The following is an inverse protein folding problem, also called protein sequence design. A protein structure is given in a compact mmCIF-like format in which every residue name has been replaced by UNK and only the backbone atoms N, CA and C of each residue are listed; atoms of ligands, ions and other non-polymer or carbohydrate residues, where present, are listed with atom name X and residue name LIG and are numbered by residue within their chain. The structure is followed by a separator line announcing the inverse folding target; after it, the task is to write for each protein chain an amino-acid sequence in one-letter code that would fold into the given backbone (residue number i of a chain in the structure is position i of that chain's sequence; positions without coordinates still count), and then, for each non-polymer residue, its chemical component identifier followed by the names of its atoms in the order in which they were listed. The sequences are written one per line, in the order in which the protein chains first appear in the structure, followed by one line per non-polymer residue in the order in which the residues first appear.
data_IF_076256413933
#
_entry.id   IF_076256413933
#
_cell.length_a   1.000
_cell.length_b   1.000
_cell.length_c   1.000
_cell.angle_alpha   90.00
_cell.angle_beta   90.00
_cell.angle_gamma   90.00
#
_symmetry.space_group_name_H-M   'P 1'
#
loop_
_entity.id
_entity.type
_entity.pdbx_description
1 polymer ?
#
# COMPACT_ATOMS: atom_id res chain seq x y z
N UNK A 1 -9.58 -6.42 1.62
CA UNK A 1 -8.61 -5.15 2.33
C UNK A 1 -8.35 -5.02 1.22
N UNK A 2 -8.00 -3.53 1.63
CA UNK A 2 -7.71 -2.53 0.60
C UNK A 2 -6.39 -2.37 0.53
N UNK A 3 -5.64 -2.44 -0.92
CA UNK A 3 -4.20 -2.25 -0.90
C UNK A 3 -3.43 -1.24 -1.01
N UNK A 4 -2.46 -0.78 -0.75
CA UNK A 4 -1.89 0.78 -1.32
C UNK A 4 -0.07 0.32 -1.23
N UNK A 5 0.29 -0.87 -1.87
CA UNK A 5 1.22 -0.78 -2.16
C UNK A 5 1.49 -1.93 -3.36
N UNK A 6 2.03 -1.36 -4.46
CA UNK A 6 2.37 -2.44 -5.53
C UNK A 6 3.72 -2.23 -6.18
N UNK A 7 3.96 -3.87 -6.90
CA UNK A 7 4.87 -3.48 -7.83
C UNK A 7 4.45 -4.25 -9.19
N UNK A 8 5.22 -3.49 -10.18
CA UNK A 8 4.76 -3.63 -11.52
C UNK A 8 6.41 -4.02 -12.17
N UNK A 9 6.85 -5.30 -12.42
CA UNK A 9 7.94 -5.57 -12.96
C UNK A 9 7.59 -6.25 -14.59
N UNK A 10 8.49 -6.13 -15.48
CA UNK A 10 8.22 -6.48 -16.69
C UNK A 10 10.00 -6.81 -17.22
N UNK A 11 9.72 -8.20 -17.67
CA UNK A 11 11.25 -8.43 -18.44
C UNK A 11 11.69 -7.87 -19.55
N UNK A 12 12.85 -9.09 -20.28
CA UNK A 12 13.35 -8.13 -21.21
C UNK A 12 13.14 -7.31 -22.18
N UNK A 13 11.87 -7.99 -22.48
CA UNK A 13 10.91 -7.42 -23.48
C UNK A 13 10.18 -6.96 -23.00
N UNK A 14 9.95 -6.76 -22.10
CA UNK A 14 9.00 -6.13 -21.76
C UNK A 14 8.99 -4.17 -21.54
N UNK A 15 7.79 -3.60 -21.40
CA UNK A 15 8.07 -2.02 -21.78
C UNK A 15 8.01 -1.80 -20.54
N UNK A 16 9.12 -0.19 -20.45
CA UNK A 16 8.90 0.48 -18.95
C UNK A 16 7.67 1.31 -19.23
N UNK A 17 7.59 1.74 -20.43
CA UNK A 17 5.76 2.37 -20.48
C UNK A 17 5.01 2.05 -19.92
N UNK A 18 4.53 0.76 -20.44
CA UNK A 18 3.42 -0.34 -20.21
C UNK A 18 3.62 -0.45 -18.49
N UNK A 19 4.76 -0.69 -17.90
CA UNK A 19 5.00 -1.09 -16.27
C UNK A 19 4.81 0.74 -15.55
N UNK A 20 4.79 1.61 -16.03
CA UNK A 20 4.70 3.26 -15.75
C UNK A 20 3.06 2.93 -15.77
N UNK A 21 2.45 2.64 -16.95
CA UNK A 21 0.86 2.46 -16.88
C UNK A 21 0.32 2.13 -15.91
N UNK A 22 0.55 0.53 -15.74
CA UNK A 22 -0.13 -0.44 -15.06
C UNK A 22 0.18 0.38 -13.92
N UNK A 23 1.72 1.51 -13.32
CA UNK A 23 1.69 1.33 -11.81
C UNK A 23 0.73 2.64 -11.77
N UNK A 24 0.51 3.58 -12.56
CA UNK A 24 -0.23 4.91 -12.30
C UNK A 24 -1.71 4.26 -12.21
N UNK A 25 -2.04 3.56 -13.14
CA UNK A 25 -3.22 2.65 -12.82
C UNK A 25 -3.72 2.08 -11.59
N UNK A 26 -3.00 1.05 -10.93
CA UNK A 26 -2.92 0.71 -9.35
C UNK A 26 -2.84 1.55 -8.26
N UNK A 27 -1.98 3.22 -8.59
CA UNK A 27 -1.85 4.11 -7.50
C UNK A 27 -2.81 4.63 -7.60
N UNK A 28 -3.71 4.84 -8.80
CA UNK A 28 -5.00 5.52 -8.75
C UNK A 28 -6.18 4.67 -7.71
N UNK A 29 -6.30 3.46 -8.19
CA UNK A 29 -7.08 2.55 -7.42
C UNK A 29 -6.86 2.71 -6.36
N UNK A 30 -6.03 2.33 -5.75
CA UNK A 30 -4.99 2.47 -4.48
C UNK A 30 -5.76 3.40 -3.46
N UNK A 31 -5.09 4.82 -4.59
CA UNK A 31 -5.19 6.04 -3.62
C UNK A 31 -7.10 6.26 -3.42
N UNK A 32 -8.12 5.72 -4.30
CA UNK A 32 -8.92 5.84 -4.18
C UNK A 32 -9.42 4.72 -2.89
N UNK A 33 -9.12 3.68 -2.71
CA UNK A 33 -9.40 2.96 -1.72
C UNK A 33 -8.88 3.78 -0.25
N UNK A 34 -7.58 3.71 -0.27
CA UNK A 34 -6.98 4.39 0.93
C UNK A 34 -8.37 5.60 1.43
N UNK A 35 -8.33 6.55 0.33
CA UNK A 35 -9.21 7.84 0.65
C UNK A 35 -10.83 7.64 0.85
N UNK A 36 -11.13 6.55 1.09
CA UNK A 36 -12.69 6.32 0.84
C UNK A 36 -12.45 5.14 2.43
N UNK A 37 -11.37 4.84 2.41
CA UNK A 37 -11.14 4.32 4.36
C UNK A 37 -10.98 5.47 5.32
N UNK A 38 -10.56 6.03 4.63
CA UNK A 38 -10.23 7.74 5.38
C UNK A 38 -11.20 8.46 5.97
N UNK A 39 -12.22 8.16 4.55
CA UNK A 39 -13.31 9.76 4.90
C UNK A 39 -14.48 8.23 5.29
N UNK A 40 -14.30 7.69 5.71
CA UNK A 40 -15.64 6.63 6.54
C UNK A 40 -16.11 6.89 7.57
N UNK A 41 -17.20 7.44 7.29
CA UNK A 41 -18.47 8.00 8.33
C UNK A 41 -17.79 9.10 8.77
N UNK A 42 -16.69 9.64 8.53
CA UNK A 42 -16.38 11.62 8.38
C UNK A 42 -17.18 12.49 7.86
N UNK A 43 -17.65 13.46 8.24
CA UNK A 43 -18.68 14.54 8.31
C UNK A 43 -18.40 15.45 6.71
N UNK A 44 -16.89 15.19 6.68
CA UNK A 44 -16.03 15.92 5.74
C UNK A 44 -15.11 15.17 4.86
N UNK A 45 -14.98 15.20 3.32
CA UNK A 45 -13.54 14.25 2.54
C UNK A 45 -12.66 15.73 2.99
N UNK A 46 -11.64 15.08 3.29
CA UNK A 46 -10.15 15.76 3.54
C UNK A 46 -9.79 15.37 2.32
N UNK A 47 -9.85 16.11 1.47
CA UNK A 47 -8.32 16.51 0.35
C UNK A 47 -6.97 16.86 1.22
N UNK A 48 -6.20 16.19 1.58
CA UNK A 48 -4.98 16.46 2.51
C UNK A 48 -3.89 16.28 1.72
N UNK A 49 -3.62 16.40 0.20
CA UNK A 49 -2.90 16.40 -0.65
C UNK A 49 -1.44 15.30 -0.14
N UNK A 50 -2.14 14.44 0.54
CA UNK A 50 -1.10 13.42 1.38
C UNK A 50 -1.18 12.12 0.49
N UNK A 51 0.20 11.77 0.13
CA UNK A 51 -0.26 10.58 -0.17
C UNK A 51 0.20 9.23 0.40
N UNK A 52 -1.12 7.99 0.41
CA UNK A 52 -0.97 7.42 1.28
C UNK A 52 -0.65 6.01 0.45
N UNK A 53 -0.62 5.76 -0.52
CA UNK A 53 0.34 4.79 -1.83
C UNK A 53 1.13 4.87 -2.28
N UNK A 54 2.05 3.98 -2.31
CA UNK A 54 3.39 3.73 -2.96
C UNK A 54 3.32 2.42 -3.82
N UNK A 55 3.67 3.01 -4.83
CA UNK A 55 4.07 1.65 -6.20
C UNK A 55 5.59 1.93 -6.82
N UNK A 56 5.98 0.42 -7.10
CA UNK A 56 7.06 0.72 -7.36
C UNK A 56 7.23 -0.30 -9.02
N UNK A 57 8.34 0.13 -9.50
CA UNK A 57 8.23 -0.73 -11.07
C UNK A 57 9.74 -1.38 -10.60
N UNK A 58 9.80 -2.37 -11.27
CA UNK A 58 11.03 -3.02 -11.67
C UNK A 58 11.29 -3.33 -13.22
N UNK A 59 12.52 -2.96 -13.85
CA UNK A 59 12.72 -3.00 -15.27
C UNK A 59 13.81 -2.86 -15.49
N UNK A 60 15.36 -3.91 -16.53
CA UNK A 60 16.12 -3.43 -17.27
C UNK A 60 17.31 -3.18 -15.85
N UNK A 61 16.72 -4.08 -14.81
CA UNK A 61 17.70 -3.61 -13.63
C UNK A 61 17.35 -2.72 -12.48
N UNK A 62 16.32 -1.64 -13.00
CA UNK A 62 16.38 -0.78 -12.06
C UNK A 62 15.12 -0.83 -11.60
N UNK A 63 14.88 -0.69 -10.20
CA UNK A 63 14.07 -0.06 -9.24
C UNK A 63 13.56 1.26 -9.73
N UNK A 64 12.57 1.76 -9.25
CA UNK A 64 12.01 2.92 -9.31
C UNK A 64 10.50 2.86 -8.24
N UNK A 65 10.41 3.88 -7.43
CA UNK A 65 9.08 4.05 -6.46
C UNK A 65 8.86 5.63 -6.79
N UNK A 66 7.24 5.15 -6.57
CA UNK A 66 6.38 5.99 -7.04
C UNK A 66 5.27 6.46 -5.69
N UNK A 67 4.85 7.79 -5.49
CA UNK A 67 3.83 7.74 -4.51
C UNK A 67 2.77 8.66 -5.23
N UNK A 68 1.20 8.37 -5.09
CA UNK A 68 0.36 8.96 -5.51
C UNK A 68 -0.28 9.70 -4.48
N UNK A 69 -0.74 10.97 -4.94
CA UNK A 69 -1.59 11.59 -3.95
C UNK A 69 -3.15 12.16 -4.78
N UNK A 70 -3.90 12.48 -4.13
CA UNK A 70 -5.24 13.01 -4.77
C UNK A 70 -5.63 14.30 -5.07
N UNK A 71 -5.69 15.19 -6.45
CA UNK A 71 -6.05 16.53 -5.88
C UNK A 71 -7.10 16.59 -5.93
N UNK A 72 -8.08 17.63 -4.92
CA UNK A 72 -8.95 18.56 -4.77
C UNK A 72 -9.98 18.29 -6.35
N UNK A 73 -11.28 18.26 -6.38
CA UNK A 73 -11.99 18.53 -7.87
C UNK A 73 -12.19 19.69 -7.72
N UNK A 74 -11.92 19.98 -9.40
CA UNK A 74 -12.29 21.30 -9.88
C UNK A 74 -13.53 21.74 -9.53
N UNK A 75 -14.26 22.07 -8.81
CA UNK A 75 -15.99 22.26 -8.30
C UNK A 75 -16.47 20.84 -8.60
N UNK A 76 -18.01 21.30 -8.27
CA UNK A 76 -19.16 20.58 -7.97
C UNK A 76 -19.77 19.72 -9.39
N UNK A 77 -19.57 18.51 -8.94
CA UNK A 77 -19.57 17.20 -9.69
C UNK A 77 -18.32 16.67 -10.30
N UNK A 78 -17.17 17.27 -10.37
CA UNK A 78 -15.92 17.29 -10.93
C UNK A 78 -15.29 15.93 -9.98
N UNK A 79 -14.57 14.87 -10.63
CA UNK A 79 -13.56 13.72 -9.84
C UNK A 79 -12.27 14.59 -9.64
N UNK A 80 -12.04 13.91 -8.11
CA UNK A 80 -10.53 13.64 -7.80
C UNK A 80 -9.07 13.48 -9.53
N UNK A 81 -8.57 14.33 -9.62
CA UNK A 81 -7.21 13.90 -10.26
C UNK A 81 -6.62 13.14 -9.45
N UNK A 82 -5.69 12.35 -9.98
CA UNK A 82 -4.58 10.93 -9.29
C UNK A 82 -3.28 11.61 -9.59
N UNK A 83 -2.20 11.91 -8.97
CA UNK A 83 -1.26 12.26 -9.49
C UNK A 83 0.49 11.33 -9.31
N UNK A 84 0.55 10.73 -10.14
CA UNK A 84 1.73 9.86 -9.65
C UNK A 84 3.04 10.30 -9.35
N UNK A 85 3.60 10.83 -8.79
CA UNK A 85 5.07 11.54 -8.67
C UNK A 85 6.41 10.15 -8.50
N UNK A 86 7.17 10.23 -9.20
CA UNK A 86 8.15 9.67 -8.78
C UNK A 86 9.25 9.99 -7.74
N UNK A 87 9.36 9.17 -6.96
CA UNK A 87 10.24 9.40 -5.73
C UNK A 87 11.79 9.42 -5.66
N UNK A 88 12.05 7.99 -6.17
CA UNK A 88 13.75 7.96 -6.63
C UNK A 88 13.38 6.79 -7.44
N UNK A 89 14.81 6.44 -8.17
CA UNK A 89 15.02 5.16 -8.99
C UNK A 89 16.84 4.54 -8.31
N UNK A 90 16.93 3.73 -8.07
CA UNK A 90 18.09 2.91 -7.95
C UNK A 90 17.86 1.95 -8.92
N UNK A 91 19.72 1.52 -9.41
CA UNK A 91 20.35 0.39 -10.13
C UNK A 91 20.53 -0.48 -8.85
N UNK A 92 19.75 -2.09 -9.37
CA UNK A 92 19.91 -2.96 -9.02
C UNK A 92 20.86 -4.19 -9.06
N UNK A 93 21.44 -3.84 -10.33
CA UNK A 93 22.55 -4.81 -10.57
C UNK A 93 23.90 -4.45 -11.00
N UNK A 94 24.29 -3.04 -10.94
CA UNK A 94 25.57 -2.43 -10.85
C UNK A 94 26.09 -2.79 -9.67
N UNK A 95 26.20 -2.26 -8.39
CA UNK A 95 27.01 -2.22 -7.54
C UNK A 95 26.01 -2.52 -5.92
N UNK A 96 26.97 -2.99 -5.23
CA UNK A 96 26.08 -3.17 -3.66
C UNK A 96 25.65 -2.62 -3.20
N UNK A 97 25.80 -1.14 -2.85
CA UNK A 97 25.60 0.10 -2.43
C UNK A 97 24.54 0.61 -2.66
N UNK A 98 23.97 0.90 -4.21
CA UNK A 98 22.84 0.98 -4.90
C UNK A 98 21.71 -0.05 -4.70
N UNK A 99 22.15 -1.41 -4.56
CA UNK A 99 21.46 -2.21 -4.26
C UNK A 99 20.86 -2.34 -3.31
N UNK A 100 21.68 -2.25 -2.06
CA UNK A 100 20.61 -2.17 -0.64
C UNK A 100 20.32 -1.13 -0.07
N UNK A 101 20.74 0.50 -0.80
CA UNK A 101 19.60 1.66 -0.51
C UNK A 101 18.48 1.21 -1.41
N UNK A 102 18.32 0.31 -2.44
CA UNK A 102 17.35 0.07 -3.42
C UNK A 102 16.08 -0.96 -2.38
N UNK A 103 16.58 -1.53 -1.84
CA UNK A 103 16.20 -2.89 -1.27
C UNK A 103 15.72 -2.63 0.20
N UNK A 104 16.26 -1.46 0.82
CA UNK A 104 16.04 -1.02 2.17
C UNK A 104 14.73 -0.18 1.78
N UNK A 105 15.29 0.61 0.73
CA UNK A 105 14.16 1.91 0.31
C UNK A 105 12.60 1.02 -0.09
N UNK A 106 12.93 -0.29 -0.53
CA UNK A 106 11.26 -0.93 -1.28
C UNK A 106 11.19 -1.36 0.32
N UNK A 107 11.80 -2.41 1.29
CA UNK A 107 11.34 -2.83 2.25
C UNK A 107 10.11 -1.84 3.41
N UNK A 108 11.19 -0.83 3.36
CA UNK A 108 10.78 0.34 4.23
C UNK A 108 9.03 0.79 4.01
N UNK A 109 8.92 1.09 2.23
CA UNK A 109 7.90 1.55 1.72
C UNK A 109 6.62 0.49 1.83
N UNK A 110 7.36 -0.88 1.78
CA UNK A 110 5.84 -1.87 2.50
C UNK A 110 5.69 -1.84 3.74
N UNK A 111 6.56 -1.39 4.63
CA UNK A 111 6.12 -1.57 5.87
C UNK A 111 5.87 -0.68 6.53
N UNK A 112 5.62 0.90 5.74
CA UNK A 112 5.25 2.19 5.57
C UNK A 112 3.67 2.04 5.17
N UNK A 113 3.52 1.42 4.07
CA UNK A 113 2.31 1.50 3.65
C UNK A 113 1.67 0.71 4.10
N UNK A 114 1.66 -0.67 5.13
CA UNK A 114 1.35 -1.62 5.87
C UNK A 114 1.12 -0.67 7.12
N UNK A 115 1.45 0.12 7.66
CA UNK A 115 1.55 1.13 9.03
C UNK A 115 0.28 1.83 8.49
N UNK A 116 0.31 2.67 7.12
CA UNK A 116 -1.03 3.80 7.28
C UNK A 116 -2.33 2.87 6.98
N UNK A 117 -1.92 1.86 5.80
CA UNK A 117 -3.60 0.93 5.91
C UNK A 117 -3.94 0.73 6.88
N UNK A 118 -3.02 -0.29 8.62
CA UNK A 118 -3.75 -0.44 9.34
C UNK A 118 -4.38 0.40 10.09
N UNK A 119 -3.61 1.56 10.14
CA UNK A 119 -4.19 3.00 10.61
C UNK A 119 -5.37 3.31 10.23
N UNK A 120 -5.87 3.45 8.85
CA UNK A 120 -7.12 3.73 8.61
C UNK A 120 -7.65 2.33 8.63
N UNK A 121 -7.98 1.55 8.51
CA UNK A 121 -8.57 0.69 8.79
C UNK A 121 -8.99 0.68 10.39
N UNK A 122 -7.77 0.44 11.71
CA UNK A 122 -8.33 0.80 12.84
C UNK A 122 -9.46 1.52 13.35
N UNK A 123 -8.97 3.18 12.28
CA UNK A 123 -9.81 4.37 12.41
C UNK A 123 -11.48 3.89 11.81
N UNK A 124 -11.11 3.60 11.03
CA UNK A 124 -12.53 3.27 10.29
C UNK A 124 -13.35 2.65 11.03
N UNK A 125 -13.10 1.36 11.87
CA UNK A 125 -13.60 0.26 12.92
C UNK A 125 -13.79 1.55 13.98
N UNK A 126 -13.26 2.18 14.55
CA UNK A 126 -13.10 2.86 15.46
C UNK A 126 -14.55 3.84 15.23
N UNK A 127 -14.92 4.15 14.25
CA UNK A 127 -16.16 5.15 14.01
C UNK A 127 -17.57 4.05 13.94
N UNK A 128 -17.04 2.95 13.54
CA UNK A 128 -18.20 1.83 13.44
C UNK A 128 -19.18 1.99 14.87
N UNK A 129 -20.94 2.83 14.34
CA UNK A 129 -21.11 2.48 15.50
C UNK A 129 -21.71 0.96 15.98
N UNK A 130 -21.76 0.52 16.77
CA UNK A 130 -22.27 -0.51 17.55
C UNK A 130 -23.20 -1.05 16.67
N UNK A 131 -23.34 -1.97 15.68
CA UNK A 131 -24.30 -2.88 15.41
C UNK A 131 -25.03 -3.71 16.04
N UNK A 132 -23.96 -4.09 17.43
CA UNK A 132 -25.28 -4.32 18.51
C UNK A 132 -25.70 -3.86 19.21
N UNK A 133 -26.03 -2.29 19.01
CA UNK A 133 -26.71 -1.91 20.06
C UNK A 133 -28.23 -1.54 19.07
N UNK A 134 -28.06 -1.90 17.98
CA UNK A 134 -29.60 -1.62 17.19
C UNK A 134 -30.37 -3.08 17.13
N UNK A 135 -29.44 -3.94 16.91
CA UNK A 135 -30.16 -5.67 17.12
C UNK A 135 -31.43 -5.76 18.44
N UNK A 136 -30.75 -4.81 19.34
CA UNK A 136 -31.86 -5.71 20.64
C UNK A 136 -32.46 -4.79 20.92
N UNK A 137 -32.95 -3.75 19.79
CA UNK A 137 -34.18 -2.39 20.13
C UNK A 137 -34.88 -3.01 19.05
N UNK A 138 -34.49 -3.81 18.24
CA UNK A 138 -35.77 -3.95 16.87
C UNK A 138 -36.55 -5.71 16.88
N UNK A 139 -35.90 -6.03 18.19
CA UNK A 139 -36.60 -7.35 18.50
C UNK A 139 -37.87 -7.13 19.57
N UNK A 140 -37.51 -6.10 20.46
CA UNK A 140 -38.92 -5.77 21.45
C UNK A 140 -40.63 -5.44 20.91
N UNK A 141 -40.67 -5.07 19.55
CA UNK A 141 -41.50 -4.33 19.01
C UNK A 141 -42.42 -5.43 17.72
N UNK A 142 -42.81 -6.61 18.43
CA UNK A 142 -43.23 -7.29 17.87
C UNK A 142 -44.68 -8.31 18.28
N UNK A 143 -45.15 -7.86 19.41
CA UNK A 143 -46.95 -9.24 19.69
C UNK A 143 -47.74 -8.22 18.91
N UNK A 144 -47.87 -10.03 18.15
CA UNK A 144 -49.33 -10.40 17.96
C UNK A 144 -50.21 -9.94 16.76
N UNK A 145 -49.97 -10.21 15.47
CA UNK A 145 -51.15 -10.54 14.87
C UNK A 145 -51.36 -11.69 14.11
N UNK A 146 -51.65 -13.03 14.24
CA UNK A 146 -52.34 -13.94 13.86
C UNK A 146 -53.28 -14.14 12.49
N UNK A 147 -52.85 -13.73 10.85
CA UNK A 147 -54.13 -14.34 10.14
C UNK A 147 -53.11 -15.17 9.07
N UNK A 148 -53.86 -16.25 8.70
CA UNK A 148 -52.75 -17.27 7.61
C UNK A 148 -53.72 -16.67 6.21
N UNK A 149 -52.56 -17.07 5.08
CA UNK A 149 -52.76 -16.99 3.85
C UNK A 149 -51.67 -18.24 2.95
N UNK A 150 -52.01 -18.70 2.43
CA UNK A 150 -51.07 -19.69 1.95
C UNK A 150 -50.52 -19.14 0.52
N UNK A 151 -49.36 -20.30 0.23
CA UNK A 151 -48.51 -20.66 -1.09
C UNK A 151 -48.65 -19.80 -2.21
N UNK A 152 -47.58 -19.42 -2.52
CA UNK A 152 -47.08 -19.68 -4.26
C UNK A 152 -46.07 -19.76 -4.36
N UNK A 153 -45.09 -20.62 -5.75
CA UNK A 153 -44.41 -21.36 -5.54
C UNK A 153 -42.91 -20.62 -6.13
N UNK A 154 -41.92 -19.83 -5.99
CA UNK A 154 -41.10 -19.94 -7.41
C UNK A 154 -39.66 -19.83 -6.95
N UNK A 155 -39.13 -20.65 -6.27
CA UNK A 155 -37.49 -21.33 -6.51
C UNK A 155 -36.52 -20.92 -7.96
N UNK A 156 -35.55 -20.14 -7.73
CA UNK A 156 -34.89 -19.94 -8.74
C UNK A 156 -33.43 -20.31 -8.00
N UNK A 157 -32.40 -21.24 -7.76
CA UNK A 157 -31.35 -21.47 -6.79
C UNK A 157 -30.70 -21.14 -8.20
N UNK A 158 -30.00 -20.08 -8.71
CA UNK A 158 -28.90 -19.62 -9.44
C UNK A 158 -27.53 -19.98 -8.56
N UNK A 159 -27.07 -21.19 -8.15
CA UNK A 159 -25.57 -22.20 -7.95
C UNK A 159 -24.71 -21.19 -8.74
N UNK A 160 -24.09 -19.98 -7.96
CA UNK A 160 -22.91 -19.33 -8.62
C UNK A 160 -21.39 -20.57 -8.37
N UNK A 161 -21.32 -21.05 -9.39
CA UNK A 161 -20.24 -22.27 -9.40
C UNK A 161 -18.80 -21.52 -8.62
N UNK A 162 -18.17 -21.94 -8.07
CA UNK A 162 -16.84 -21.57 -7.01
C UNK A 162 -15.89 -23.15 -8.61
N UNK A 163 -15.65 -21.80 -9.56
CA UNK A 163 -14.62 -22.72 -10.35
C UNK A 163 -12.72 -22.15 -9.96
N UNK A 164 -12.53 -22.66 -8.93
CA UNK A 164 -10.85 -23.46 -9.15
C UNK A 164 -9.98 -22.02 -9.18
N UNK A 165 -9.64 -21.80 -7.90
CA UNK A 165 -7.89 -21.68 -7.84
C UNK A 165 -7.11 -22.56 -8.26
N UNK A 166 -6.51 -22.18 -9.53
CA UNK A 166 -5.49 -22.82 -9.93
C UNK A 166 -4.16 -22.73 -9.35
N UNK A 167 -3.73 -23.57 -8.37
CA UNK A 167 -2.29 -23.11 -7.92
C UNK A 167 -1.58 -23.45 -8.95
N UNK A 168 -0.78 -22.13 -9.28
CA UNK A 168 0.05 -22.26 -10.22
C UNK A 168 1.29 -22.67 -9.33
N UNK A 169 1.90 -24.07 -9.27
CA UNK A 169 3.24 -24.25 -8.60
C UNK A 169 4.14 -23.78 -9.38
N UNK A 170 4.89 -23.10 -9.31
CA UNK A 170 6.04 -22.55 -10.09
C UNK A 170 7.06 -23.50 -9.52
N UNK A 171 7.36 -24.78 -10.24
CA UNK A 171 8.41 -25.44 -10.01
C UNK A 171 9.80 -25.43 -11.33
N UNK A 172 11.16 -24.63 -10.57
CA UNK A 172 11.94 -24.36 -10.59
C UNK A 172 12.99 -25.60 -10.47
N UNK A 173 13.07 -26.09 -11.61
CA UNK A 173 14.09 -27.68 -11.46
C UNK A 173 15.03 -26.88 -12.54
N UNK A 174 16.24 -26.87 -12.33
CA UNK A 174 17.29 -26.93 -13.26
C UNK A 174 17.99 -28.63 -13.21
N UNK A 175 18.39 -29.13 -14.20
CA UNK A 175 19.66 -30.44 -13.71
C UNK A 175 20.68 -29.72 -15.10
N UNK A 176 21.68 -29.64 -13.99
CA UNK A 176 23.03 -30.05 -14.43
C UNK A 176 23.83 -30.32 -13.54
N UNK A 177 24.58 -31.80 -13.59
CA UNK A 177 25.18 -32.64 -12.68
C UNK A 177 26.07 -32.14 -12.09
N UNK A 178 26.60 -32.91 -10.98
CA UNK A 178 27.39 -33.11 -10.09
C UNK A 178 28.79 -32.42 -10.52
N UNK A 179 29.92 -31.49 -9.95
CA UNK A 179 31.31 -31.98 -10.00
C UNK A 179 32.03 -31.31 -8.64
N UNK A 180 32.84 -32.03 -8.23
CA UNK A 180 33.34 -32.19 -6.93
C UNK A 180 34.21 -31.30 -6.14
N UNK A 181 34.03 -30.05 -5.12
CA UNK A 181 35.27 -29.39 -4.68
C UNK A 181 34.69 -28.59 -3.42
N UNK A 182 34.73 -29.55 -2.21
CA UNK A 182 35.05 -29.28 -1.20
C UNK A 182 35.73 -27.86 -1.05
N UNK A 183 35.22 -26.69 -0.04
CA UNK A 183 35.92 -26.30 1.19
C UNK A 183 35.10 -25.58 2.34
N UNK A 184 34.55 -26.10 3.40
CA UNK A 184 34.27 -25.33 4.79
C UNK A 184 35.45 -24.23 4.39
N UNK A 185 34.79 -22.88 4.76
CA UNK A 185 35.44 -21.80 5.88
C UNK A 185 34.17 -21.35 6.61
N UNK A 186 33.66 -21.98 7.61
CA UNK A 186 33.19 -21.31 8.80
C UNK A 186 34.26 -20.42 9.14
N UNK A 187 33.47 -18.74 9.01
CA UNK A 187 34.68 -17.84 10.39
C UNK A 187 33.77 -16.88 10.68
N UNK A 188 33.33 -17.47 11.89
CA UNK A 188 32.13 -16.39 12.72
C UNK A 188 32.95 -15.31 13.31
N UNK A 189 33.22 -14.30 13.24
CA UNK A 189 33.38 -13.14 14.42
C UNK A 189 32.58 -11.65 14.29
N UNK A 190 32.84 -10.68 14.93
CA UNK A 190 31.80 -10.36 16.01
C UNK A 190 30.93 -9.09 15.92
N UNK A 191 29.89 -8.86 16.89
CA UNK A 191 28.42 -7.70 17.27
C UNK A 191 30.33 -6.51 18.01
N UNK A 192 30.20 -5.44 17.74
CA UNK A 192 30.29 -4.05 18.93
C UNK A 192 30.63 -3.20 18.04
N UNK A 193 30.49 -1.34 18.91
CA UNK A 193 29.33 -1.59 19.51
C UNK A 193 29.03 -0.23 19.16
N UNK A 194 28.09 0.41 19.81
CA UNK A 194 27.74 1.69 19.31
C UNK A 194 28.53 3.04 20.17
N UNK A 195 28.27 4.02 19.04
CA UNK A 195 29.53 5.09 19.72
C UNK A 195 28.40 6.37 19.45
N UNK A 196 27.76 6.60 20.84
CA UNK A 196 27.46 8.27 21.32
C UNK A 196 28.44 8.99 21.30
N UNK A 197 28.41 10.29 20.39
CA UNK A 197 28.83 11.51 20.19
C UNK A 197 27.97 12.39 20.48
N UNK A 198 27.32 13.02 21.69
CA UNK A 198 27.23 14.53 21.53
C UNK A 198 27.94 15.61 21.04
N UNK A 199 27.65 15.97 20.29
CA UNK A 199 28.37 17.41 20.31
C UNK A 199 27.70 18.54 20.40
N UNK A 200 27.89 19.38 21.46
CA UNK A 200 27.29 20.74 22.08
C UNK A 200 27.31 21.73 20.35
N UNK A 201 26.33 22.47 19.90
CA UNK A 201 26.53 23.57 19.24
C UNK A 201 26.42 24.76 19.95
N UNK A 202 27.21 25.57 20.69
CA UNK A 202 27.24 27.14 21.09
C UNK A 202 26.40 27.79 19.66
N UNK A 203 25.66 28.89 20.25
CA UNK A 203 25.18 29.94 19.63
C UNK A 203 25.92 30.79 19.42
N UNK A 204 25.53 31.41 18.30
CA UNK A 204 26.05 32.84 18.49
C UNK A 204 24.84 33.77 17.65
N UNK A 205 24.27 34.54 17.94
CA UNK A 205 23.21 35.32 17.24
C UNK A 205 23.58 36.65 16.36
N UNK A 206 23.54 36.80 14.41
CA UNK A 206 23.86 37.71 14.22
C UNK A 206 22.55 38.15 13.28
N UNK A 207 22.17 39.29 14.20
CA UNK A 207 21.54 40.39 14.48
C UNK A 207 21.24 41.10 12.94
N UNK A 208 20.63 40.97 11.57
CA UNK A 208 20.50 41.90 10.54
C UNK A 208 19.65 42.94 11.18
N UNK A 209 20.07 44.13 11.35
CA UNK A 209 19.67 45.54 11.49
C UNK A 209 18.97 45.65 9.73
N UNK A 210 17.39 46.23 9.96
CA UNK A 210 16.64 47.04 8.97
C UNK A 210 17.00 48.00 9.22
N UNK A 211 17.24 49.23 8.07
CA UNK A 211 16.59 50.40 7.87
C UNK A 211 16.68 50.73 6.15
N UNK A 212 15.46 51.66 5.77
CA UNK A 212 15.09 52.03 4.49
C UNK A 212 15.73 53.42 3.66
N UNK A 213 15.29 53.08 2.40
CA UNK A 213 14.61 54.13 1.70
C UNK A 213 14.21 53.52 0.31
#
# INVERSE_FOLDING_TARGET
MVPNFFLEAKGPDGSLAVATWQACYDSALEAQGMHALQSYQQDGSTYNNSAYTLTSTYHGGQLKLYTTHLAEPEGPGHRPEYIMTQLNTWGMTGNLETFQQGACAYQNARDWAKEKRDGFIRLANERRPDAQSQQHCASQRGTATDEAVTLDDSDVSTVFDEGAYQDVQWSFTTPVEDADGESSILSRMPKKPRLNTSVSFGGTADRITSHPN
#
